data_IF_954210010245
#
_entry.id   IF_954210010245
#
_cell.length_a   1.000
_cell.length_b   1.000
_cell.length_c   1.000
_cell.angle_alpha   90.00
_cell.angle_beta   90.00
_cell.angle_gamma   90.00
#
_symmetry.space_group_name_H-M   'P 1'
#
loop_
_entity.id
_entity.type
_entity.pdbx_description
1 polymer ?
#
# COMPACT_ATOMS: atom_id res chain seq x y z
N UNK A 1 48.59 -52.13 -34.96
CA UNK A 1 47.35 -50.93 -34.40
C UNK A 1 46.39 -51.10 -33.40
N UNK A 2 46.45 -49.49 -33.16
CA UNK A 2 44.84 -49.59 -31.31
C UNK A 2 44.14 -50.85 -31.13
N UNK A 3 43.82 -51.46 -30.03
CA UNK A 3 43.77 -50.29 -28.84
C UNK A 3 42.38 -50.06 -28.15
N UNK A 4 42.16 -50.94 -27.04
CA UNK A 4 41.03 -51.32 -26.32
C UNK A 4 40.50 -50.13 -25.75
N UNK A 5 39.27 -49.77 -26.43
CA UNK A 5 38.40 -48.74 -25.24
C UNK A 5 38.07 -48.96 -23.90
N UNK A 6 38.67 -48.55 -23.12
CA UNK A 6 38.15 -48.08 -21.77
C UNK A 6 37.33 -47.70 -21.31
N UNK A 7 36.15 -48.26 -20.80
CA UNK A 7 35.03 -47.84 -20.00
C UNK A 7 35.35 -47.41 -18.83
N UNK A 8 35.00 -45.78 -19.03
CA UNK A 8 35.19 -44.91 -17.84
C UNK A 8 33.83 -44.79 -17.33
N UNK A 9 33.81 -44.47 -15.95
CA UNK A 9 32.93 -45.04 -14.97
C UNK A 9 32.62 -42.72 -14.58
N UNK A 10 31.52 -42.33 -14.66
CA UNK A 10 31.50 -40.92 -14.41
C UNK A 10 31.20 -40.60 -12.62
N UNK A 11 32.22 -39.69 -12.47
CA UNK A 11 32.42 -39.44 -11.01
C UNK A 11 30.91 -39.05 -10.37
N UNK A 12 30.58 -39.54 -8.95
CA UNK A 12 29.90 -39.56 -8.39
C UNK A 12 30.58 -37.68 -7.60
N UNK A 13 29.25 -37.00 -8.02
CA UNK A 13 29.08 -35.61 -7.12
C UNK A 13 29.28 -35.77 -5.93
N UNK A 14 30.44 -35.49 -5.00
CA UNK A 14 31.13 -34.72 -4.02
C UNK A 14 29.87 -34.01 -3.52
N UNK A 15 29.42 -33.90 -2.10
CA UNK A 15 28.34 -32.97 -1.62
C UNK A 15 29.84 -31.59 -1.53
N UNK A 16 29.63 -30.60 -2.03
CA UNK A 16 30.21 -29.32 -1.50
C UNK A 16 29.36 -29.07 -0.24
N UNK A 17 30.45 -29.46 0.64
CA UNK A 17 29.92 -28.55 2.30
C UNK A 17 30.29 -27.20 2.06
N UNK A 18 30.12 -26.24 1.71
CA UNK A 18 29.87 -24.89 2.01
C UNK A 18 29.62 -24.55 3.20
N UNK A 19 31.20 -23.86 3.71
CA UNK A 19 31.66 -23.55 4.66
C UNK A 19 30.96 -22.68 5.43
N UNK A 20 30.09 -22.53 6.54
CA UNK A 20 29.53 -21.61 7.09
C UNK A 20 30.93 -20.30 7.61
N UNK A 21 31.00 -19.19 6.66
CA UNK A 21 31.63 -18.34 6.93
C UNK A 21 30.98 -16.85 7.23
N UNK A 22 31.16 -16.42 8.52
CA UNK A 22 30.79 -14.74 8.78
C UNK A 22 29.52 -14.56 9.15
N UNK A 23 29.01 -15.34 9.86
CA UNK A 23 27.48 -14.36 10.69
C UNK A 23 28.43 -13.26 11.33
N UNK A 24 28.82 -12.31 10.24
CA UNK A 24 28.49 -10.76 11.60
C UNK A 24 27.26 -10.66 11.94
N UNK A 25 27.45 -10.53 13.34
CA UNK A 25 26.32 -10.30 14.16
C UNK A 25 26.42 -8.63 13.98
N UNK A 26 25.34 -8.07 12.85
CA UNK A 26 25.15 -6.81 12.87
C UNK A 26 24.19 -6.68 14.53
N UNK A 27 24.91 -6.41 15.20
CA UNK A 27 24.56 -5.47 16.83
C UNK A 27 23.27 -4.91 16.27
N UNK A 28 22.44 -4.81 16.99
CA UNK A 28 21.12 -3.87 16.96
C UNK A 28 21.88 -2.24 16.70
N UNK A 29 21.43 -1.42 15.95
CA UNK A 29 22.02 0.08 15.62
C UNK A 29 21.06 0.30 16.29
N UNK A 30 20.97 0.57 17.85
CA UNK A 30 19.90 1.12 18.76
C UNK A 30 20.70 2.90 18.88
N UNK A 31 20.60 3.30 17.74
CA UNK A 31 20.65 4.53 18.09
C UNK A 31 18.55 5.53 17.99
N UNK A 32 18.25 5.48 19.27
CA UNK A 32 16.86 6.07 18.89
C UNK A 32 17.25 7.85 18.57
N UNK A 33 18.06 7.69 17.10
CA UNK A 33 17.37 8.76 16.66
C UNK A 33 15.76 8.68 16.08
N UNK A 34 15.04 9.40 16.80
CA UNK A 34 13.34 9.13 16.25
C UNK A 34 13.68 9.13 14.75
N UNK A 35 13.32 8.20 13.99
CA UNK A 35 13.26 8.26 12.15
C UNK A 35 11.71 8.99 12.31
N UNK A 36 11.80 10.51 11.99
CA UNK A 36 10.53 11.36 12.11
C UNK A 36 9.50 10.60 10.27
N UNK A 37 8.58 10.47 10.10
CA UNK A 37 8.43 10.74 8.84
C UNK A 37 7.77 11.88 9.06
N UNK A 38 8.56 12.24 7.69
CA UNK A 38 8.01 13.69 7.41
C UNK A 38 8.56 13.92 5.87
N UNK A 39 7.49 14.57 5.07
CA UNK A 39 7.32 14.24 3.70
C UNK A 39 6.11 15.39 3.13
N UNK A 40 5.77 14.62 1.80
CA UNK A 40 4.65 15.18 1.18
C UNK A 40 3.71 13.80 1.47
N UNK A 41 1.72 14.45 1.17
CA UNK A 41 1.01 13.58 1.15
C UNK A 41 -0.31 14.21 0.42
N UNK A 42 -0.10 13.31 -0.58
CA UNK A 42 -1.09 13.71 -1.72
C UNK A 42 -2.40 12.97 -2.24
N UNK A 43 -3.78 13.46 -1.94
CA UNK A 43 -4.91 12.31 -1.82
C UNK A 43 -5.61 12.78 -3.29
N UNK A 44 -5.60 11.61 -3.68
CA UNK A 44 -6.78 11.96 -4.86
C UNK A 44 -8.25 10.78 -4.84
N UNK A 45 -9.16 10.84 -5.38
CA UNK A 45 -10.05 9.36 -5.22
C UNK A 45 -9.54 8.62 -5.65
N UNK A 46 -9.67 7.08 -4.80
CA UNK A 46 -9.39 6.19 -4.86
C UNK A 46 -7.95 6.12 -4.98
N UNK A 47 -6.69 6.47 -4.35
CA UNK A 47 -5.56 6.74 -4.23
C UNK A 47 -4.80 8.49 -3.33
N UNK A 48 -3.52 7.35 -2.63
CA UNK A 48 -3.07 8.26 -2.04
C UNK A 48 -2.17 8.73 -2.32
N UNK A 49 -0.28 9.44 -2.18
CA UNK A 49 0.79 9.14 -2.44
C UNK A 49 1.83 9.68 -1.17
N UNK A 50 2.27 9.02 -0.45
CA UNK A 50 3.18 9.99 -0.05
C UNK A 50 4.63 9.93 -0.43
N UNK A 51 5.43 11.19 -0.21
CA UNK A 51 6.81 10.92 -0.50
C UNK A 51 7.62 11.83 0.56
N UNK A 52 8.71 11.02 0.92
CA UNK A 52 9.65 11.15 2.24
C UNK A 52 10.05 10.48 2.81
N UNK A 53 11.14 10.61 4.18
CA UNK A 53 11.78 9.69 4.93
C UNK A 53 10.61 8.92 5.73
N UNK A 54 10.65 7.30 5.33
CA UNK A 54 9.79 6.52 5.90
C UNK A 54 10.65 5.99 7.20
N UNK A 55 9.90 5.94 8.20
CA UNK A 55 10.28 4.74 9.71
C UNK A 55 10.11 3.99 9.27
N UNK A 56 9.92 2.73 10.88
CA UNK A 56 9.43 1.43 11.58
C UNK A 56 7.98 1.95 11.33
N UNK A 57 7.12 1.31 10.87
CA UNK A 57 5.84 0.57 11.19
C UNK A 57 5.45 -0.17 12.27
N UNK A 58 4.02 -0.13 12.99
CA UNK A 58 3.73 -1.34 13.13
C UNK A 58 3.61 -2.50 12.71
N UNK A 59 3.16 -4.17 13.12
CA UNK A 59 2.62 -4.71 11.86
C UNK A 59 1.18 -4.18 11.41
N UNK A 60 1.00 -4.10 10.39
CA UNK A 60 -0.71 -3.28 10.17
C UNK A 60 -1.04 -4.37 8.64
N UNK A 61 -2.55 -3.98 8.48
CA UNK A 61 -3.38 -4.34 7.65
C UNK A 61 -4.21 -3.27 7.39
N UNK A 62 -3.93 -2.74 5.48
CA UNK A 62 -5.09 -1.82 5.24
C UNK A 62 -5.68 -2.29 3.90
N UNK A 63 -6.59 -2.01 3.78
CA UNK A 63 -7.89 -2.17 2.33
C UNK A 63 -6.84 -2.20 0.74
N UNK A 64 -6.04 -0.78 1.13
CA UNK A 64 -5.54 -0.27 0.15
C UNK A 64 -4.52 -1.17 -0.83
N UNK A 65 -4.07 -1.51 -2.13
CA UNK A 65 -2.91 -2.44 -2.31
C UNK A 65 -1.71 -0.83 -2.61
N UNK A 66 -0.74 -1.31 -2.11
CA UNK A 66 0.63 -0.41 -1.86
C UNK A 66 1.57 -0.65 -2.75
N UNK A 67 2.05 0.26 -3.55
CA UNK A 67 3.71 0.25 -3.94
C UNK A 67 4.20 0.80 -3.26
N UNK A 68 5.29 0.45 -3.03
CA UNK A 68 6.53 0.86 -2.27
C UNK A 68 7.91 1.03 -3.06
N UNK A 69 7.97 2.23 -3.59
CA UNK A 69 9.66 2.56 -3.80
C UNK A 69 10.49 3.43 -2.85
N UNK A 70 11.69 2.55 -2.81
CA UNK A 70 12.66 3.23 -2.50
C UNK A 70 13.41 4.41 -3.57
N UNK A 71 14.14 5.71 -3.23
CA UNK A 71 14.67 6.99 -3.92
C UNK A 71 15.80 7.02 -3.61
N UNK A 72 16.28 6.71 -2.54
CA UNK A 72 17.65 7.27 -2.53
C UNK A 72 18.52 5.33 -1.91
N UNK A 73 17.55 4.93 -1.42
CA UNK A 73 18.06 3.81 -0.52
C UNK A 73 17.50 2.27 -0.32
N UNK A 74 17.85 1.15 -0.29
CA UNK A 74 16.73 -0.54 -0.05
C UNK A 74 16.36 0.20 1.44
N UNK A 75 14.95 -0.55 1.12
CA UNK A 75 13.61 -0.52 2.49
C UNK A 75 13.71 -2.10 3.08
N UNK A 76 13.20 -2.17 4.26
CA UNK A 76 12.91 -3.47 4.61
C UNK A 76 11.61 -4.08 4.79
N UNK A 77 10.91 -5.01 4.09
CA UNK A 77 9.38 -5.66 4.42
C UNK A 77 9.35 -6.79 5.30
N UNK A 78 8.49 -7.31 5.84
CA UNK A 78 8.31 -8.42 6.63
C UNK A 78 6.78 -8.75 6.49
N UNK A 79 5.92 -9.66 6.53
CA UNK A 79 4.89 -10.21 7.19
C UNK A 79 4.03 -9.50 7.70
N UNK A 80 4.79 -10.54 8.86
CA UNK A 80 4.20 -10.24 10.58
C UNK A 80 5.54 -10.27 11.57
N UNK A 81 4.90 -9.97 12.89
CA UNK A 81 5.80 -9.94 13.77
C UNK A 81 6.59 -11.69 14.06
N UNK A 82 8.35 -11.29 14.13
CA UNK A 82 8.96 -12.52 14.24
C UNK A 82 9.03 -13.36 12.98
N UNK A 83 8.49 -12.65 11.62
CA UNK A 83 9.01 -13.03 10.48
C UNK A 83 10.22 -12.48 9.97
N UNK A 84 11.36 -13.07 9.24
CA UNK A 84 12.32 -12.59 8.44
C UNK A 84 12.49 -10.76 7.54
N UNK A 85 12.63 -10.17 8.32
CA UNK A 85 13.27 -8.73 7.27
C UNK A 85 13.30 -9.18 6.09
N UNK A 86 13.09 -8.84 4.88
CA UNK A 86 13.31 -8.70 3.53
C UNK A 86 13.48 -7.67 2.69
N UNK A 87 14.81 -7.16 2.56
CA UNK A 87 15.61 -5.65 2.06
C UNK A 87 15.17 -5.66 0.52
N UNK A 88 14.67 -4.45 -0.22
CA UNK A 88 14.08 -4.21 -1.32
C UNK A 88 13.98 -2.98 -1.76
N UNK A 89 14.42 -2.61 -2.96
CA UNK A 89 13.70 -1.24 -3.39
C UNK A 89 12.72 -0.98 -4.10
N UNK A 90 11.61 -1.76 -4.22
CA UNK A 90 10.40 -2.00 -4.89
C UNK A 90 9.82 -3.01 -4.64
N UNK A 91 8.63 -2.72 -3.96
CA UNK A 91 7.52 -3.80 -3.81
C UNK A 91 6.21 -3.29 -3.96
N UNK A 92 5.62 -4.52 -4.25
CA UNK A 92 3.90 -4.44 -4.16
C UNK A 92 3.70 -5.26 -2.92
N UNK A 93 2.52 -4.69 -1.93
CA UNK A 93 1.96 -5.07 -1.08
C UNK A 93 -0.01 -5.58 -1.29
N UNK A 94 -0.11 -6.45 -1.07
CA UNK A 94 -1.68 -6.69 -1.36
C UNK A 94 -2.81 -6.11 -0.34
N UNK A 95 -3.86 -5.72 -1.42
CA UNK A 95 -4.72 -5.27 -0.33
C UNK A 95 -5.23 -6.43 0.96
N UNK A 96 -5.27 -6.06 2.27
CA UNK A 96 -5.70 -6.83 3.36
C UNK A 96 -4.83 -7.85 4.05
N UNK A 97 -3.29 -7.64 3.52
CA UNK A 97 -2.39 -8.51 3.78
C UNK A 97 -1.79 -7.92 5.24
N UNK A 98 -1.49 -8.40 6.30
CA UNK A 98 -0.56 -8.14 6.85
C UNK A 98 1.06 -7.77 6.55
N UNK A 99 1.55 -6.54 7.19
CA UNK A 99 2.87 -6.42 6.85
C UNK A 99 3.49 -5.08 7.59
N UNK A 100 4.40 -4.85 7.87
CA UNK A 100 5.28 -3.81 8.23
C UNK A 100 6.27 -3.90 7.47
N UNK A 101 6.64 -2.58 7.58
CA UNK A 101 7.42 -1.48 6.74
C UNK A 101 8.59 -0.64 7.61
N UNK A 102 9.85 -0.70 7.52
CA UNK A 102 10.46 -0.16 7.52
C UNK A 102 11.64 0.51 7.33
N UNK A 103 11.25 1.82 7.01
CA UNK A 103 12.13 2.52 5.99
C UNK A 103 13.34 2.98 5.72
N UNK A 104 13.52 2.52 7.19
CA UNK A 104 15.32 3.19 6.99
C UNK A 104 15.90 4.21 7.57
N UNK A 105 14.94 5.28 7.56
CA UNK A 105 14.92 6.73 7.24
C UNK A 105 15.58 7.55 5.71
N UNK A 106 15.07 6.12 4.96
CA UNK A 106 15.18 6.44 3.29
C UNK A 106 14.01 7.14 3.16
N UNK A 107 14.24 7.99 1.86
CA UNK A 107 13.20 8.38 0.86
C UNK A 107 12.84 8.01 -0.01
N UNK A 108 11.07 7.33 0.35
CA UNK A 108 10.10 6.37 0.17
C UNK A 108 9.61 7.17 -1.17
N UNK A 109 8.74 6.73 -2.34
CA UNK A 109 7.62 7.07 -2.55
C UNK A 109 6.11 5.78 -1.94
N UNK A 110 5.55 5.67 -1.36
CA UNK A 110 4.29 4.91 -1.33
C UNK A 110 3.10 5.21 -1.66
N UNK A 111 2.90 4.48 -2.69
CA UNK A 111 1.53 4.44 -3.47
C UNK A 111 0.37 3.80 -2.90
N UNK A 112 -0.71 4.05 -2.46
CA UNK A 112 -2.30 3.50 -1.84
C UNK A 112 -2.90 3.47 -2.89
N UNK A 113 -3.44 2.47 -3.13
CA UNK A 113 -4.61 2.51 -4.42
C UNK A 113 -5.88 1.47 -3.83
N UNK A 114 -7.06 2.38 -3.98
CA UNK A 114 -8.26 1.33 -3.32
C UNK A 114 -8.38 0.31 -4.31
N UNK A 115 -8.53 -1.37 -4.12
CA UNK A 115 -9.03 -2.26 -4.88
C UNK A 115 -9.77 -1.84 -5.98
N UNK A 116 -10.48 -1.28 -5.38
CA UNK A 116 -12.05 -1.18 -6.28
C UNK A 116 -11.70 0.23 -7.31
N UNK A 117 -10.49 0.67 -7.57
CA UNK A 117 -10.14 1.69 -8.62
C UNK A 117 -9.71 0.80 -9.83
N UNK A 118 -9.44 1.70 -11.13
CA UNK A 118 -9.02 1.15 -12.60
C UNK A 118 -7.85 0.40 -11.88
N UNK A 119 -6.86 1.46 -11.37
CA UNK A 119 -5.25 1.36 -11.21
C UNK A 119 -5.11 0.38 -10.14
N UNK A 120 -6.14 0.36 -9.19
CA UNK A 120 -5.79 -0.69 -7.89
C UNK A 120 -6.57 -2.14 -8.44
N UNK A 121 -7.12 -2.22 -9.22
CA UNK A 121 -7.54 -3.39 -9.91
C UNK A 121 -6.83 -3.74 -10.86
N UNK A 122 -6.21 -2.99 -11.44
CA UNK A 122 -4.73 -3.63 -12.64
C UNK A 122 -3.56 -3.60 -12.03
N UNK A 123 -3.23 -3.27 -10.50
CA UNK A 123 -2.22 -3.42 -9.66
C UNK A 123 -2.42 -5.00 -9.09
N UNK A 124 -3.75 -4.79 -8.51
CA UNK A 124 -4.09 -6.41 -7.55
C UNK A 124 -4.25 -7.31 -8.03
N UNK A 125 -4.38 -7.26 -9.32
CA UNK A 125 -4.42 -8.66 -10.53
C UNK A 125 -3.42 -9.20 -10.50
N UNK A 126 -2.10 -8.50 -10.21
CA UNK A 126 -0.94 -9.07 -10.38
C UNK A 126 -0.72 -10.48 -9.22
N UNK A 127 -1.09 -11.43 -9.52
CA UNK A 127 -0.48 -12.71 -8.37
C UNK A 127 0.19 -12.53 -7.68
N UNK A 128 0.35 -12.57 -6.54
CA UNK A 128 1.08 -12.34 -5.20
C UNK A 128 1.66 -13.44 -4.66
N UNK A 129 2.39 -14.10 -4.68
CA UNK A 129 2.70 -15.53 -3.89
C UNK A 129 3.19 -14.85 -2.17
N UNK A 130 2.26 -15.21 -1.27
CA UNK A 130 2.68 -14.82 0.35
C UNK A 130 2.49 -13.33 0.08
N UNK A 131 1.67 -12.58 0.02
CA UNK A 131 0.67 -11.06 0.22
C UNK A 131 1.79 -9.81 -0.08
N UNK A 132 2.85 -9.74 -0.23
CA UNK A 132 3.49 -8.72 -1.00
C UNK A 132 4.93 -9.46 -1.75
N UNK A 133 4.86 -8.65 -2.93
CA UNK A 133 6.16 -9.35 -4.06
C UNK A 133 7.26 -7.98 -4.35
N UNK A 134 8.46 -8.62 -3.89
CA UNK A 134 9.69 -7.76 -3.96
C UNK A 134 9.66 -7.50 -5.63
N UNK A 135 9.55 -6.55 -6.65
CA UNK A 135 9.02 -6.45 -7.92
C UNK A 135 11.08 -5.94 -8.15
N UNK A 136 11.41 -6.49 -9.77
CA UNK A 136 12.64 -5.90 -10.25
C UNK A 136 12.60 -4.42 -10.72
N UNK A 137 14.09 -4.13 -10.32
CA UNK A 137 14.34 -2.61 -9.90
C UNK A 137 15.06 -2.41 -11.47
N UNK A 138 14.71 -2.25 -12.52
CA UNK A 138 15.36 -2.50 -13.96
C UNK A 138 14.37 -1.10 -14.50
N UNK A 139 15.37 -0.23 -14.93
CA UNK A 139 14.70 1.20 -15.69
C UNK A 139 13.89 1.80 -14.82
N UNK A 140 14.13 2.11 -13.26
CA UNK A 140 13.57 3.20 -12.25
C UNK A 140 13.99 4.49 -12.20
N UNK A 141 14.89 4.51 -12.40
CA UNK A 141 15.99 5.71 -12.74
C UNK A 141 15.11 6.96 -12.42
N UNK A 142 14.33 7.14 -13.93
CA UNK A 142 13.34 8.09 -14.02
C UNK A 142 12.29 8.38 -13.41
N UNK A 143 11.74 7.18 -12.70
CA UNK A 143 10.62 7.39 -11.76
C UNK A 143 11.32 7.57 -10.19
N UNK A 144 12.31 7.38 -9.72
CA UNK A 144 12.89 7.50 -8.73
C UNK A 144 13.59 9.14 -8.62
N UNK A 145 13.92 9.71 -9.93
CA UNK A 145 14.32 10.73 -9.89
C UNK A 145 13.39 11.93 -10.38
N UNK A 146 12.17 11.52 -10.90
CA UNK A 146 10.61 12.20 -10.83
C UNK A 146 9.79 12.06 -9.62
N UNK A 147 10.21 11.33 -8.25
CA UNK A 147 9.32 11.65 -6.98
C UNK A 147 10.54 11.99 -6.61
N UNK A 148 11.36 12.04 -6.25
CA UNK A 148 12.62 12.94 -5.76
C UNK A 148 12.25 14.74 -6.13
N UNK A 149 11.89 14.93 -7.25
CA UNK A 149 11.81 16.16 -7.35
C UNK A 149 10.03 16.86 -6.80
N UNK A 150 9.08 15.40 -6.90
CA UNK A 150 7.86 15.90 -6.01
C UNK A 150 8.18 16.11 -4.41
N UNK A 151 9.29 15.52 -3.98
CA UNK A 151 9.14 15.86 -2.62
C UNK A 151 8.91 16.96 -2.11
N UNK A 152 10.22 17.86 -3.11
CA UNK A 152 10.21 19.21 -3.16
C UNK A 152 9.33 20.09 -3.04
N UNK A 153 8.64 21.12 -2.07
CA UNK A 153 7.30 21.99 -1.72
C UNK A 153 7.32 22.52 -2.82
N UNK A 154 7.56 22.73 -4.14
CA UNK A 154 7.63 23.55 -4.95
C UNK A 154 6.53 22.51 -6.24
N UNK A 155 6.85 21.59 -6.16
CA UNK A 155 6.22 20.53 -6.82
C UNK A 155 4.96 20.56 -7.55
N UNK A 156 3.98 20.66 -8.01
CA UNK A 156 2.97 20.64 -8.45
C UNK A 156 1.91 19.36 -8.18
N UNK A 157 0.81 18.97 -7.95
CA UNK A 157 0.28 18.33 -7.35
C UNK A 157 -0.14 17.12 -9.04
N UNK A 158 -0.32 18.01 -9.82
CA UNK A 158 -0.16 17.68 -11.27
C UNK A 158 1.10 16.79 -11.77
N UNK A 159 2.21 17.07 -11.40
CA UNK A 159 3.40 16.68 -11.24
C UNK A 159 3.69 15.03 -10.17
N UNK A 160 3.18 15.58 -9.02
CA UNK A 160 3.26 14.10 -8.51
C UNK A 160 2.00 12.67 -9.30
N UNK A 161 0.46 13.41 -9.60
CA UNK A 161 -0.21 12.41 -10.41
C UNK A 161 0.44 11.79 -11.28
N UNK A 162 1.34 12.46 -12.50
CA UNK A 162 1.84 11.86 -13.66
C UNK A 162 3.06 10.92 -12.91
N UNK A 163 3.32 10.63 -12.35
CA UNK A 163 4.63 9.84 -11.42
C UNK A 163 3.57 9.30 -10.81
N UNK A 164 2.82 9.02 -10.29
CA UNK A 164 1.75 8.08 -9.92
C UNK A 164 1.12 7.28 -10.81
N UNK A 165 0.78 7.72 -12.20
CA UNK A 165 0.57 7.13 -13.37
C UNK A 165 1.70 6.57 -14.06
N UNK A 166 2.61 7.17 -14.11
CA UNK A 166 3.65 5.93 -14.81
C UNK A 166 4.46 5.09 -13.85
N UNK A 167 4.18 5.32 -12.62
CA UNK A 167 4.54 3.81 -11.55
C UNK A 167 3.86 2.68 -11.52
N UNK A 168 2.16 3.32 -11.77
CA UNK A 168 0.97 2.14 -12.21
C UNK A 168 1.56 1.15 -13.33
N UNK A 169 1.90 2.51 -14.62
CA UNK A 169 1.49 1.73 -16.02
C UNK A 169 3.10 0.69 -16.16
N UNK A 170 3.79 1.24 -15.10
CA UNK A 170 5.51 0.04 -14.95
C UNK A 170 5.47 -1.41 -14.70
N UNK A 171 4.24 -1.51 -13.86
CA UNK A 171 3.64 -2.98 -13.25
C UNK A 171 2.42 -3.20 -13.41
N UNK A 172 1.43 -2.40 -14.25
CA UNK A 172 0.42 -3.22 -15.06
C UNK A 172 -0.12 -2.09 -16.10
N UNK A 173 0.70 -2.66 -17.10
CA UNK A 173 0.23 -2.15 -18.76
C UNK A 173 -1.00 -2.41 -18.54
N UNK A 174 -2.51 -1.65 -19.08
CA UNK A 174 -3.59 -1.34 -18.99
C UNK A 174 -4.42 -2.38 -19.05
N UNK A 175 -3.91 -3.90 -19.69
CA UNK A 175 -4.63 -4.89 -20.26
C UNK A 175 -5.41 -6.29 -18.97
N UNK A 176 -4.84 -5.56 -17.95
CA UNK A 176 -5.71 -6.78 -16.82
C UNK A 176 -6.65 -6.21 -15.80
N UNK A 177 -8.04 -6.00 -16.27
CA UNK A 177 -8.73 -5.83 -14.79
C UNK A 177 -9.75 -6.50 -14.41
N UNK A 178 -9.18 -6.98 -13.35
CA UNK A 178 -10.64 -7.75 -12.31
C UNK A 178 -11.77 -6.74 -12.73
N UNK A 179 -12.77 -7.71 -13.39
CA UNK A 179 -14.49 -7.16 -13.43
C UNK A 179 -14.58 -7.15 -12.03
N UNK A 180 -15.30 -6.26 -11.40
CA UNK A 180 -16.24 -6.29 -10.96
C UNK A 180 -17.77 -6.00 -10.85
N UNK A 181 -18.70 -6.89 -10.26
CA UNK A 181 -19.91 -6.94 -10.84
C UNK A 181 -20.42 -5.72 -10.63
N UNK A 182 -21.85 -5.51 -11.89
CA UNK A 182 -21.42 -4.31 -12.05
C UNK A 182 -22.75 -3.85 -10.95
N UNK A 183 -23.70 -4.25 -10.80
CA UNK A 183 -24.65 -3.87 -9.70
C UNK A 183 -23.62 -2.91 -8.35
N UNK A 184 -22.65 -4.35 -7.93
CA UNK A 184 -21.52 -3.59 -7.04
C UNK A 184 -20.61 -2.58 -7.05
N UNK A 185 -20.29 -2.08 -8.40
CA UNK A 185 -19.60 -1.29 -9.19
C UNK A 185 -20.37 -0.36 -9.24
N UNK A 186 -21.68 0.21 -9.44
CA UNK A 186 -22.71 0.99 -9.34
C UNK A 186 -23.08 1.84 -7.73
N UNK A 187 -23.01 0.80 -7.40
CA UNK A 187 -23.13 1.01 -5.70
C UNK A 187 -22.34 1.47 -4.80
N UNK A 188 -20.67 0.90 -4.79
CA UNK A 188 -19.61 1.35 -4.76
C UNK A 188 -19.20 3.29 -5.68
N UNK A 189 -19.39 3.48 -7.20
CA UNK A 189 -19.66 4.84 -7.07
C UNK A 189 -20.73 5.24 -6.34
N UNK A 190 -21.66 5.14 -6.12
CA UNK A 190 -22.49 5.94 -5.55
C UNK A 190 -22.44 6.48 -4.25
N UNK A 191 -21.61 4.92 -3.22
CA UNK A 191 -20.92 5.34 -1.84
C UNK A 191 -19.75 6.10 -1.52
N UNK A 192 -19.24 6.48 -3.18
CA UNK A 192 -17.95 7.14 -2.73
C UNK A 192 -18.49 8.69 -2.60
N UNK A 193 -19.69 8.87 -3.61
CA UNK A 193 -20.15 10.42 -4.03
C UNK A 193 -20.71 10.63 -2.38
N UNK A 194 -21.06 9.87 -1.88
CA UNK A 194 -21.86 10.28 -0.68
C UNK A 194 -21.01 10.16 0.56
N UNK A 195 -19.56 10.31 1.00
CA UNK A 195 -18.51 10.59 1.96
C UNK A 195 -19.47 9.55 3.37
N UNK A 196 -19.15 8.29 2.52
CA UNK A 196 -19.71 7.20 3.35
C UNK A 196 -20.81 7.16 4.91
N UNK A 197 -21.99 8.13 4.37
CA UNK A 197 -23.64 7.73 5.10
C UNK A 197 -23.04 7.12 5.96
N UNK A 198 -23.75 6.79 7.33
CA UNK A 198 -23.88 5.57 7.97
C UNK A 198 -24.89 4.98 7.51
N UNK A 199 -24.67 3.68 6.65
CA UNK A 199 -25.29 2.77 5.64
C UNK A 199 -25.33 1.72 6.39
N UNK A 200 -26.96 1.00 6.47
CA UNK A 200 -26.77 -0.12 7.07
C UNK A 200 -26.62 -1.53 6.28
N UNK A 201 -26.16 -2.51 6.35
CA UNK A 201 -26.12 -3.83 5.00
C UNK A 201 -27.18 -3.74 4.63
N UNK A 202 -28.63 -3.87 5.52
CA UNK A 202 -30.34 -3.92 5.20
C UNK A 202 -30.49 -2.59 4.20
N UNK A 203 -29.89 -1.36 4.46
CA UNK A 203 -30.09 -0.18 3.40
C UNK A 203 -29.33 -0.46 2.35
N UNK A 204 -28.00 -0.54 2.72
CA UNK A 204 -27.34 -0.74 0.96
C UNK A 204 -27.97 -1.89 0.19
N UNK A 205 -28.14 -3.25 0.46
CA UNK A 205 -29.35 -4.16 0.51
C UNK A 205 -30.35 -3.76 -0.95
N UNK A 206 -31.07 -3.12 0.04
CA UNK A 206 -32.31 -1.84 -1.38
C UNK A 206 -31.91 -1.74 -2.10
N UNK A 207 -31.06 -0.71 -1.93
CA UNK A 207 -30.55 0.48 -3.14
C UNK A 207 -30.48 -0.43 -4.26
N UNK A 208 -29.83 -1.75 -3.85
CA UNK A 208 -28.89 -2.86 -5.16
C UNK A 208 -30.63 -3.71 -5.44
N UNK A 209 -31.91 -3.92 -4.69
CA UNK A 209 -33.01 -4.88 -4.83
C UNK A 209 -32.60 -6.03 -4.55
N UNK A 210 -31.30 -6.29 -3.29
CA UNK A 210 -30.88 -7.42 -2.74
C UNK A 210 -31.42 -7.84 -1.14
N UNK A 211 -31.10 -8.99 -1.06
CA UNK A 211 -31.85 -9.51 0.43
C UNK A 211 -30.29 -9.16 1.37
N UNK A 212 -30.23 -8.78 2.60
CA UNK A 212 -29.02 -8.27 3.53
C UNK A 212 -28.05 -9.45 3.03
N UNK A 213 -28.73 -10.65 3.17
CA UNK A 213 -27.39 -11.70 3.17
C UNK A 213 -26.96 -12.38 1.84
N UNK A 214 -27.37 -11.48 0.29
CA UNK A 214 -27.43 -11.82 -1.06
C UNK A 214 -26.24 -10.93 -0.68
N UNK A 215 -26.71 -9.55 -0.35
CA UNK A 215 -25.98 -8.41 -0.91
C UNK A 215 -24.26 -8.97 -0.32
N UNK A 216 -24.82 -8.81 1.28
CA UNK A 216 -23.12 -9.32 1.70
C UNK A 216 -22.34 -10.11 1.39
N UNK A 217 -22.73 -11.38 0.62
CA UNK A 217 -21.95 -12.11 -0.04
C UNK A 217 -21.70 -11.94 -1.30
N UNK A 218 -22.04 -10.76 -1.78
CA UNK A 218 -21.62 -10.67 -2.81
C UNK A 218 -20.70 -9.04 -3.19
N UNK A 219 -20.51 -8.62 -2.19
CA UNK A 219 -19.98 -7.53 -1.94
C UNK A 219 -18.67 -8.10 -1.29
N UNK A 220 -18.92 -8.86 -0.69
CA UNK A 220 -17.70 -9.62 0.05
C UNK A 220 -17.15 -10.27 -1.13
N UNK A 221 -17.61 -11.08 -1.89
CA UNK A 221 -16.37 -11.70 -3.12
C UNK A 221 -16.13 -10.93 -4.41
N UNK A 222 -17.13 -9.34 -4.39
CA UNK A 222 -16.20 -8.28 -5.10
C UNK A 222 -15.27 -7.43 -4.80
N UNK A 223 -15.55 -7.20 -3.45
CA UNK A 223 -14.29 -6.40 -2.60
C UNK A 223 -13.46 -6.76 -1.96
N UNK A 224 -13.80 -8.23 -1.66
CA UNK A 224 -12.70 -9.19 -0.93
C UNK A 224 -13.12 -8.94 0.53
N UNK A 225 -13.67 -7.75 1.26
CA UNK A 225 -13.67 -7.59 2.98
C UNK A 225 -15.35 -7.41 2.83
N UNK A 226 -15.75 -7.73 4.60
CA UNK A 226 -16.82 -7.81 4.45
C UNK A 226 -17.45 -5.71 4.75
N UNK A 227 -18.75 -5.57 3.89
CA UNK A 227 -19.27 -4.37 4.21
C UNK A 227 -18.87 -3.60 5.13
N UNK A 228 -19.09 -3.80 6.66
CA UNK A 228 -18.66 -3.38 7.47
C UNK A 228 -17.47 -3.03 8.04
N UNK A 229 -16.10 -3.27 7.51
CA UNK A 229 -15.09 -3.02 7.10
C UNK A 229 -14.35 -2.41 5.83
N UNK A 230 -15.34 -2.15 4.86
CA UNK A 230 -15.21 -1.23 4.04
C UNK A 230 -14.81 -0.18 4.22
N UNK A 231 -16.87 0.29 5.06
CA UNK A 231 -17.18 1.08 5.53
C UNK A 231 -16.22 1.83 6.45
N UNK A 232 -15.22 1.15 7.40
CA UNK A 232 -14.47 1.36 8.05
C UNK A 232 -12.79 2.15 7.77
N UNK A 233 -12.78 1.26 6.57
CA UNK A 233 -11.84 1.77 5.47
C UNK A 233 -11.91 3.37 5.24
N UNK A 234 -13.11 3.29 4.36
CA UNK A 234 -14.05 4.97 4.04
C UNK A 234 -14.28 6.17 5.51
N UNK A 235 -14.15 5.71 6.29
CA UNK A 235 -13.97 6.49 7.27
C UNK A 235 -12.83 6.81 7.63
N UNK A 236 -11.60 6.09 7.46
CA UNK A 236 -10.67 6.41 8.03
C UNK A 236 -10.08 7.13 6.61
N UNK A 237 -10.20 6.71 5.65
CA UNK A 237 -9.79 7.67 4.60
C UNK A 237 -10.39 8.89 4.41
N UNK A 238 -11.70 9.14 4.89
CA UNK A 238 -12.06 10.59 5.09
C UNK A 238 -11.36 11.20 5.97
N UNK A 239 -10.93 10.77 7.28
CA UNK A 239 -10.26 10.69 8.54
C UNK A 239 -8.59 11.61 8.16
N UNK A 240 -8.07 10.63 6.91
CA UNK A 240 -6.82 10.98 6.42
C UNK A 240 -6.70 12.32 5.83
N UNK A 241 -7.86 12.89 5.27
CA UNK A 241 -7.61 13.72 4.81
C UNK A 241 -8.17 15.33 5.84
N UNK A 242 -9.05 14.91 6.28
CA UNK A 242 -9.25 15.77 7.56
C UNK A 242 -7.49 16.11 8.74
N UNK A 243 -7.46 15.06 8.67
CA UNK A 243 -6.10 15.46 9.89
C UNK A 243 -5.17 15.97 8.77
N UNK A 244 -5.02 15.15 7.35
CA UNK A 244 -4.07 16.67 6.51
C UNK A 244 -3.86 17.42 5.99
N UNK A 245 -5.09 18.17 5.97
CA UNK A 245 -6.08 19.72 6.35
C UNK A 245 -5.99 20.24 7.06
N UNK A 246 -5.49 19.72 8.40
CA UNK A 246 -4.75 20.65 9.99
C UNK A 246 -6.10 20.75 10.51
N UNK A 247 -6.85 19.62 10.13
CA UNK A 247 -7.81 19.43 11.69
C UNK A 247 -7.35 18.79 12.92
N UNK A 248 -8.03 19.24 13.77
CA UNK A 248 -7.71 18.13 15.39
C UNK A 248 -7.57 17.06 15.37
N UNK A 249 -7.90 15.86 15.50
CA UNK A 249 -7.83 14.52 15.92
C UNK A 249 -9.07 14.12 16.17
N UNK A 250 -9.61 15.21 16.80
CA UNK A 250 -11.22 15.27 17.71
C UNK A 250 -12.39 15.79 16.51
N UNK A 251 -12.07 16.56 15.91
CA UNK A 251 -12.80 16.99 14.54
C UNK A 251 -12.78 15.80 13.94
N UNK A 252 -11.34 15.83 13.29
CA UNK A 252 -11.17 14.94 11.97
C UNK A 252 -11.84 13.40 12.41
N UNK A 253 -11.96 12.81 13.89
CA UNK A 253 -12.87 11.71 13.93
C UNK A 253 -14.08 12.24 14.16
N UNK A 254 -14.90 12.95 14.20
CA UNK A 254 -16.09 13.50 14.29
C UNK A 254 -16.83 13.66 12.95
N UNK A 255 -15.86 14.31 11.94
CA UNK A 255 -16.27 14.53 10.71
C UNK A 255 -16.15 13.30 10.01
N UNK A 256 -15.10 12.11 9.91
CA UNK A 256 -15.20 10.81 10.11
C UNK A 256 -16.13 9.88 10.49
N UNK A 257 -16.92 10.51 11.29
CA UNK A 257 -17.65 9.47 11.99
C UNK A 257 -17.53 8.00 12.78
N UNK A 258 -16.41 8.18 13.41
CA UNK A 258 -15.75 7.60 14.36
C UNK A 258 -16.15 7.67 15.95
N UNK A 259 -16.65 7.52 17.04
CA UNK A 259 -17.19 7.51 17.75
C UNK A 259 -16.41 8.47 18.81
N UNK A 260 -15.36 8.56 19.24
CA UNK A 260 -13.94 9.61 19.39
C UNK A 260 -12.91 9.30 19.14
N UNK A 261 -11.91 10.22 19.42
CA UNK A 261 -10.58 10.20 18.58
C UNK A 261 -9.31 9.15 18.82
N UNK A 262 -10.09 8.39 20.04
CA UNK A 262 -8.98 7.46 20.26
C UNK A 262 -9.86 6.11 19.78
N UNK A 263 -10.74 6.11 19.55
CA UNK A 263 -11.05 4.92 18.30
C UNK A 263 -10.58 5.24 16.95
N UNK A 264 -10.82 6.51 16.30
CA UNK A 264 -10.11 7.08 15.09
C UNK A 264 -8.22 6.72 14.94
N UNK A 265 -7.67 7.01 16.78
CA UNK A 265 -6.27 6.44 16.68
C UNK A 265 -5.74 4.94 16.45
N UNK A 266 -6.86 4.24 17.47
CA UNK A 266 -6.27 2.40 17.28
C UNK A 266 -6.87 2.26 15.84
N UNK A 267 -7.77 2.61 15.06
CA UNK A 267 -8.27 1.67 13.84
C UNK A 267 -6.81 2.63 13.04
N UNK A 268 -6.35 4.06 12.75
CA UNK A 268 -5.34 4.51 11.93
C UNK A 268 -4.14 3.31 12.51
N UNK A 269 -4.03 3.12 13.50
CA UNK A 269 -2.84 2.40 14.33
C UNK A 269 -2.62 0.70 13.34
N UNK A 270 -3.90 0.38 13.59
CA UNK A 270 -3.76 -0.64 12.94
C UNK A 270 -4.15 -1.14 11.52
N UNK A 271 -4.51 -0.31 10.62
CA UNK A 271 -4.66 -0.25 9.26
C UNK A 271 -3.51 0.49 8.86
N UNK A 272 -2.49 1.11 9.34
CA UNK A 272 -1.52 1.63 8.55
C UNK A 272 -0.06 1.92 9.47
N UNK A 273 -0.04 0.92 10.79
CA UNK A 273 0.87 1.18 11.51
C UNK A 273 1.72 1.88 12.28
N UNK A 274 0.90 3.30 12.07
CA UNK A 274 1.65 4.74 12.70
C UNK A 274 0.49 5.44 13.21
N UNK A 275 0.77 6.46 13.83
CA UNK A 275 -0.55 7.23 14.68
C UNK A 275 -0.63 8.15 13.86
N UNK A 276 -2.08 8.45 14.41
CA UNK A 276 -2.72 9.95 13.15
C UNK A 276 -1.52 11.25 13.68
N UNK A 277 -1.29 11.55 14.82
CA UNK A 277 -0.12 12.38 14.86
C UNK A 277 0.89 12.15 14.45
N UNK A 278 1.52 11.45 14.42
CA UNK A 278 2.72 10.62 12.69
C UNK A 278 2.31 11.62 11.82
N UNK A 279 0.90 11.61 11.24
CA UNK A 279 0.53 11.70 9.74
C UNK A 279 0.47 13.21 9.87
N UNK A 280 -0.06 13.57 11.49
CA UNK A 280 -0.26 15.29 10.89
C UNK A 280 1.28 15.70 11.06
N UNK A 281 2.13 15.46 11.30
CA UNK A 281 3.22 16.33 10.99
C UNK A 281 3.80 15.83 10.34
N UNK A 282 3.75 15.17 9.05
CA UNK A 282 3.84 14.35 8.00
C UNK A 282 3.53 15.65 6.69
N UNK A 283 2.07 16.08 6.99
CA UNK A 283 1.26 16.96 6.40
C UNK A 283 1.57 18.30 5.99
N UNK A 284 2.44 18.40 4.88
CA UNK A 284 2.40 19.85 4.21
C UNK A 284 1.05 19.05 2.80
N UNK A 285 -0.03 19.20 3.25
CA UNK A 285 -1.47 18.87 2.44
C UNK A 285 -1.34 19.24 1.11
N UNK A 286 -1.56 18.78 0.35
CA UNK A 286 -1.80 18.90 -0.79
C UNK A 286 -3.17 18.05 -2.10
N UNK A 287 -3.82 18.83 -2.11
CA UNK A 287 -5.18 18.47 -2.64
C UNK A 287 -4.93 18.59 -4.12
N UNK A 288 -5.34 17.56 -4.89
CA UNK A 288 -5.15 17.51 -5.96
C UNK A 288 -6.52 17.29 -6.47
N UNK A 289 -6.85 18.08 -7.25
CA UNK A 289 -7.98 18.17 -8.19
C UNK A 289 -8.29 16.58 -8.88
N UNK A 290 -9.73 16.71 -8.98
CA UNK A 290 -10.29 14.91 -9.63
C UNK A 290 -9.91 15.04 -11.04
N UNK A 291 -8.97 13.98 -11.04
CA UNK A 291 -8.65 13.69 -12.43
C UNK A 291 -9.51 14.48 -13.53
N UNK A 292 -9.29 15.18 -14.65
CA UNK A 292 -10.24 15.34 -15.79
C UNK A 292 -10.38 13.71 -16.59
N UNK A 293 -12.01 13.17 -16.66
CA UNK A 293 -12.04 12.52 -17.01
C UNK A 293 -11.88 12.99 -18.59
N UNK A 294 -10.85 11.78 -18.90
CA UNK A 294 -10.13 12.05 -20.37
C UNK A 294 -11.85 11.24 -21.57
#
# INVERSE_FOLDING_TARGET
MAGKRSTRSLPTRKRVRCRNRGAGSLAPIRSAHLQVWSGRLFLWPGRALYIGPAADTTPHAHHAVQLCLGLDGPFRLRRIRGASWHQCHFALIEADCTHQLDGCGRQLALLYLDPESEEGRAVGAIALTAGFCLLPTRNLFELREGFARCADASASPHTAARMADALVETIAPVERTRTVEPRVARFLQSLRRSSGLPMAAGDAARLVGLSSSRFQHLFRESVGIPFRRYLLWLRLVAAVERIASGCSLTEAAHDARFSYSAHLSRTFRRMFGLSPSALARVSKFVQAAEKPLS
#
